data_IF_843013116730
#
_entry.id   IF_843013116730
#
_cell.length_a   1.000
_cell.length_b   1.000
_cell.length_c   1.000
_cell.angle_alpha   90.00
_cell.angle_beta   90.00
_cell.angle_gamma   90.00
#
_symmetry.space_group_name_H-M   'P 1'
#
loop_
_entity.id
_entity.type
_entity.pdbx_description
1 polymer ?
#
# COMPACT_ATOMS: atom_id res chain seq x y z
N UNK A 1 -13.47 -1.29 -5.63
CA UNK A 1 -12.28 -1.22 -6.25
C UNK A 1 -11.34 -2.00 -5.47
N UNK A 2 -11.58 -2.43 -3.97
CA UNK A 2 -11.55 -3.30 -3.18
C UNK A 2 -10.85 -4.24 -3.40
N UNK A 3 -11.98 -5.33 -4.05
CA UNK A 3 -12.39 -6.53 -4.17
C UNK A 3 -11.75 -6.83 -5.65
N UNK A 4 -10.65 -5.75 -6.11
CA UNK A 4 -10.43 -5.92 -7.37
C UNK A 4 -8.45 -5.72 -6.89
N UNK A 5 -8.42 -5.12 -5.57
CA UNK A 5 -6.71 -5.15 -5.31
C UNK A 5 -6.75 -6.54 -5.19
N UNK A 6 -7.68 -7.04 -3.86
CA UNK A 6 -7.31 -8.09 -3.17
C UNK A 6 -7.23 -9.35 -4.34
N UNK A 7 -8.27 -9.28 -5.17
CA UNK A 7 -7.96 -9.98 -5.95
C UNK A 7 -6.41 -10.24 -6.97
N UNK A 8 -5.82 -9.53 -7.40
CA UNK A 8 -4.82 -8.61 -8.33
C UNK A 8 -3.75 -9.63 -6.69
N UNK A 9 -3.60 -8.76 -5.52
CA UNK A 9 -2.35 -8.48 -4.58
C UNK A 9 -2.40 -10.46 -4.58
N UNK A 10 -3.34 -11.21 -4.07
CA UNK A 10 -3.43 -12.41 -4.98
C UNK A 10 -2.86 -13.75 -5.59
N UNK A 11 -3.16 -12.98 -6.83
CA UNK A 11 -3.21 -13.78 -8.26
C UNK A 11 -0.83 -13.23 -8.62
N UNK A 12 -0.97 -12.18 -7.97
CA UNK A 12 0.62 -11.50 -8.19
C UNK A 12 1.76 -11.79 -7.42
N UNK A 13 2.56 -12.39 -7.29
CA UNK A 13 4.02 -13.25 -6.70
C UNK A 13 4.33 -11.54 -6.00
N UNK A 14 4.68 -11.63 -4.58
CA UNK A 14 5.53 -10.70 -3.74
C UNK A 14 7.19 -10.20 -4.96
N UNK A 15 7.14 -11.68 -4.95
CA UNK A 15 8.68 -11.46 -5.65
C UNK A 15 9.15 -10.94 -7.50
N UNK A 16 7.70 -10.27 -7.66
CA UNK A 16 7.85 -9.92 -9.60
C UNK A 16 6.86 -8.62 -9.08
N UNK A 17 6.08 -8.55 -8.33
CA UNK A 17 5.05 -7.10 -8.33
C UNK A 17 5.12 -6.88 -6.87
N UNK A 18 5.75 -5.58 -6.95
CA UNK A 18 5.42 -4.31 -5.78
C UNK A 18 4.52 -3.59 -5.35
N UNK A 19 3.84 -3.44 -4.56
CA UNK A 19 2.32 -2.64 -4.67
C UNK A 19 2.79 -1.25 -3.54
N UNK A 20 2.77 0.02 -5.01
CA UNK A 20 2.44 1.00 -3.77
C UNK A 20 0.97 1.65 -4.42
N UNK A 21 0.70 2.36 -3.34
CA UNK A 21 -0.67 3.54 -3.31
C UNK A 21 -0.32 4.62 -3.50
N UNK A 22 -0.51 5.16 -4.15
CA UNK A 22 -0.60 6.71 -4.58
C UNK A 22 -2.34 7.19 -4.34
N UNK A 23 -2.13 8.15 -3.52
CA UNK A 23 -3.43 9.24 -3.48
C UNK A 23 -2.24 10.42 -3.50
N UNK A 24 -3.67 11.47 -4.46
CA UNK A 24 -3.83 12.97 -3.90
C UNK A 24 -5.11 13.38 -3.61
N UNK A 25 -4.94 14.49 -2.96
CA UNK A 25 -6.41 14.99 -2.76
C UNK A 25 -5.93 16.75 -2.80
N UNK A 26 -7.17 17.69 -2.63
CA UNK A 26 -7.39 18.63 -2.29
C UNK A 26 -5.65 19.52 -0.99
N UNK A 27 -5.66 20.48 -1.18
CA UNK A 27 -4.87 21.14 0.22
C UNK A 27 -5.30 21.40 1.20
N UNK A 28 -6.89 21.02 1.40
CA UNK A 28 -7.17 21.20 2.52
C UNK A 28 -7.80 19.73 3.56
N UNK A 29 -7.37 18.72 3.01
CA UNK A 29 -7.07 17.30 3.61
C UNK A 29 -6.52 17.54 4.51
N UNK A 30 -7.32 16.67 5.95
CA UNK A 30 -6.70 17.19 7.50
C UNK A 30 -5.58 15.63 7.32
N UNK A 31 -6.12 14.31 7.32
CA UNK A 31 -5.70 12.70 7.22
C UNK A 31 -4.68 12.74 5.85
N UNK A 32 -3.89 11.92 6.20
CA UNK A 32 -3.06 11.30 5.41
C UNK A 32 -1.95 10.22 5.83
N UNK A 33 -1.81 9.25 4.86
CA UNK A 33 -2.93 9.24 3.93
C UNK A 33 -4.28 8.67 4.71
N UNK A 34 -5.21 8.84 3.25
CA UNK A 34 -6.70 8.53 2.89
C UNK A 34 -7.30 7.63 3.49
N UNK A 35 -8.27 7.81 3.92
CA UNK A 35 -9.42 6.43 4.50
C UNK A 35 -9.70 5.14 3.59
N UNK A 36 -9.45 6.13 2.39
CA UNK A 36 -9.81 4.82 1.20
C UNK A 36 -8.45 4.56 0.97
N UNK A 37 -7.25 5.27 0.59
CA UNK A 37 -6.00 4.31 0.47
C UNK A 37 -5.57 3.49 1.65
N UNK A 38 -6.22 3.72 2.87
CA UNK A 38 -6.19 2.58 3.55
C UNK A 38 -6.71 1.60 3.84
N UNK A 39 -8.08 1.57 3.29
CA UNK A 39 -8.82 0.59 2.76
C UNK A 39 -8.43 -0.21 1.33
N UNK A 40 -7.57 0.60 0.52
CA UNK A 40 -6.86 -0.31 -0.65
C UNK A 40 -6.07 -0.88 -0.14
N UNK A 41 -5.10 -0.48 0.67
CA UNK A 41 -3.67 -1.22 1.43
C UNK A 41 -4.28 -2.27 2.41
N UNK A 42 -5.33 -1.92 3.27
CA UNK A 42 -5.83 -3.14 3.75
C UNK A 42 -5.86 -4.30 2.87
N UNK A 43 -6.77 -4.13 2.14
CA UNK A 43 -7.44 -5.39 0.87
C UNK A 43 -6.27 -5.92 -0.22
N UNK A 44 -5.34 -5.07 -0.32
CA UNK A 44 -4.13 -5.70 -1.17
C UNK A 44 -2.95 -6.67 0.30
N UNK A 45 -3.17 -6.28 1.73
CA UNK A 45 -2.37 -7.02 2.42
C UNK A 45 -3.24 -8.37 2.70
N UNK A 46 -4.68 -8.47 2.45
CA UNK A 46 -5.29 -9.58 2.60
C UNK A 46 -5.55 -10.18 1.85
N UNK A 47 -4.98 -9.87 0.05
CA UNK A 47 -4.81 -10.37 -0.85
C UNK A 47 -3.48 -11.43 -0.48
N UNK A 48 -2.35 -10.28 0.03
CA UNK A 48 -0.68 -11.34 0.13
C UNK A 48 -0.86 -12.06 1.49
N UNK A 49 -2.31 -12.09 2.29
CA UNK A 49 -2.29 -13.06 3.35
C UNK A 49 -1.38 -12.33 4.90
N UNK A 50 -1.51 -11.24 4.75
CA UNK A 50 -0.07 -10.15 5.71
C UNK A 50 -0.78 -9.05 6.38
N UNK A 51 -0.48 -9.15 7.70
CA UNK A 51 -0.93 -7.50 8.18
C UNK A 51 -0.75 -6.12 7.30
N UNK A 52 -1.51 -5.35 7.38
CA UNK A 52 -0.91 -4.33 7.08
C UNK A 52 -0.17 -3.54 7.66
N UNK A 53 -0.31 -3.17 9.03
CA UNK A 53 0.53 -3.52 9.99
C UNK A 53 1.65 -3.82 10.05
N UNK A 54 2.76 -3.33 10.16
CA UNK A 54 4.03 -3.99 10.09
C UNK A 54 4.63 -4.10 8.94
N UNK A 55 3.87 -3.89 7.88
CA UNK A 55 4.50 -4.08 6.12
C UNK A 55 3.55 -3.19 5.21
N UNK A 56 3.40 -2.10 6.19
CA UNK A 56 2.93 -0.94 5.38
C UNK A 56 4.39 0.34 5.24
N UNK A 57 4.53 0.90 4.43
CA UNK A 57 6.00 1.69 4.52
C UNK A 57 5.15 3.35 3.92
N UNK A 58 4.60 4.27 4.86
CA UNK A 58 4.13 5.40 4.81
C UNK A 58 4.45 6.68 3.94
N UNK A 59 6.51 6.90 4.53
CA UNK A 59 6.88 7.79 3.63
C UNK A 59 8.17 7.63 3.23
N UNK A 60 8.59 7.40 2.49
CA UNK A 60 10.18 6.83 1.74
C UNK A 60 11.06 7.98 1.42
N UNK A 61 10.65 9.48 1.74
CA UNK A 61 11.48 10.75 1.80
C UNK A 61 12.91 10.36 2.90
N UNK A 62 14.28 10.30 2.62
CA UNK A 62 14.96 10.19 3.09
C UNK A 62 15.34 8.19 3.05
N UNK A 63 14.66 7.83 2.85
CA UNK A 63 14.89 6.26 2.93
C UNK A 63 15.75 5.47 1.14
N UNK A 64 16.92 5.30 1.96
CA UNK A 64 18.13 4.90 1.04
C UNK A 64 18.31 3.54 0.70
N UNK A 65 17.88 2.93 1.53
CA UNK A 65 17.92 1.49 1.50
C UNK A 65 17.14 0.49 0.59
N UNK A 66 17.31 -0.84 0.10
CA UNK A 66 16.60 -1.58 -0.81
C UNK A 66 15.18 -1.14 0.08
N UNK A 67 14.35 -1.90 -1.27
CA UNK A 67 12.84 -1.75 -0.73
C UNK A 67 12.25 -3.21 0.06
N UNK A 68 11.59 -3.54 0.91
CA UNK A 68 11.16 -4.83 1.71
C UNK A 68 10.69 -5.59 0.78
N UNK A 69 11.19 -6.96 0.26
CA UNK A 69 10.29 -7.53 -0.62
C UNK A 69 8.35 -7.43 0.29
N UNK A 70 7.40 -7.76 -0.52
CA UNK A 70 5.85 -7.84 0.11
C UNK A 70 5.78 -6.72 0.66
N UNK A 71 6.21 -5.32 1.08
CA UNK A 71 5.84 -4.17 1.83
C UNK A 71 4.90 -3.62 0.62
N UNK A 72 3.91 -2.92 1.75
CA UNK A 72 2.72 -2.05 1.21
C UNK A 72 3.35 -0.85 1.00
N UNK A 73 3.69 0.04 -0.23
CA UNK A 73 3.83 1.22 -0.05
C UNK A 73 2.90 2.16 -0.42
N UNK A 74 2.82 3.45 0.48
CA UNK A 74 1.90 4.80 0.26
C UNK A 74 2.63 5.77 0.01
N UNK A 75 1.97 6.69 -1.12
CA UNK A 75 2.58 8.07 -1.44
C UNK A 75 1.34 8.92 -1.46
N UNK A 76 1.58 9.84 -0.71
CA UNK A 76 0.37 10.77 -0.57
C UNK A 76 0.75 12.42 -0.86
#
# INVERSE_FOLDING_TARGET
LAVLVEQAARALDADDFDIEILEMHHRHKVDAPSGTALLLGEAAAAGRGITLAGNDTRVRDGHTGVRKTGSIGFAA
#
